data_IF_876508618989
#
_entry.id   IF_876508618989
#
_cell.length_a   1.000
_cell.length_b   1.000
_cell.length_c   1.000
_cell.angle_alpha   90.00
_cell.angle_beta   90.00
_cell.angle_gamma   90.00
#
_symmetry.space_group_name_H-M   'P 1'
#
loop_
_entity.id
_entity.type
_entity.pdbx_description
1 polymer ?
#
# COMPACT_ATOMS: atom_id res chain seq x y z
N UNK A 1 22.14 -13.16 3.41
CA UNK A 1 22.10 -13.82 4.90
C UNK A 1 22.10 -13.05 5.90
N UNK A 2 21.28 -11.87 6.42
CA UNK A 2 21.06 -11.09 7.07
C UNK A 2 20.24 -11.71 8.39
N UNK A 3 19.46 -10.76 8.80
CA UNK A 3 19.03 -10.68 10.29
C UNK A 3 17.90 -11.38 10.44
N UNK A 4 17.09 -12.04 9.31
CA UNK A 4 15.97 -12.90 9.54
C UNK A 4 16.55 -14.84 9.80
N UNK A 5 17.97 -14.31 9.35
CA UNK A 5 18.71 -15.82 9.45
C UNK A 5 18.95 -15.53 11.17
N UNK A 6 19.52 -14.90 11.90
CA UNK A 6 19.67 -14.66 13.13
C UNK A 6 18.40 -15.20 13.90
N UNK A 7 17.43 -14.58 13.52
CA UNK A 7 15.77 -15.07 13.98
C UNK A 7 15.65 -16.43 13.55
N UNK A 8 15.68 -17.24 12.39
CA UNK A 8 15.84 -18.55 12.77
C UNK A 8 16.25 -19.36 13.24
N UNK A 9 17.92 -18.99 13.08
CA UNK A 9 18.95 -19.76 14.38
C UNK A 9 18.65 -19.59 15.38
N UNK A 10 17.68 -18.73 16.02
CA UNK A 10 17.43 -18.80 17.53
C UNK A 10 15.81 -18.64 17.39
N UNK A 11 15.31 -19.29 16.94
CA UNK A 11 14.22 -20.19 16.72
C UNK A 11 12.66 -19.09 17.53
N UNK A 12 13.27 -17.87 16.88
CA UNK A 12 12.24 -16.79 16.81
C UNK A 12 11.45 -16.01 15.63
N UNK A 13 11.05 -16.87 14.73
CA UNK A 13 10.23 -16.99 13.70
C UNK A 13 8.71 -17.13 14.20
N UNK A 14 8.34 -17.86 15.30
CA UNK A 14 7.23 -18.62 15.77
C UNK A 14 6.16 -17.52 16.48
N UNK A 15 5.06 -17.59 16.25
CA UNK A 15 4.12 -17.08 17.32
C UNK A 15 3.59 -15.24 16.88
N UNK A 16 4.29 -15.16 16.03
CA UNK A 16 3.44 -13.97 15.25
C UNK A 16 1.98 -14.07 15.17
N UNK A 17 1.54 -12.93 15.18
CA UNK A 17 0.17 -12.31 14.54
C UNK A 17 0.28 -11.62 13.67
N UNK A 18 0.98 -11.05 13.29
CA UNK A 18 1.35 -10.09 12.57
C UNK A 18 2.90 -9.74 11.86
N UNK A 19 2.94 -9.06 10.07
CA UNK A 19 3.92 -8.40 9.84
C UNK A 19 3.13 -7.16 9.35
N UNK A 20 4.17 -6.53 10.03
CA UNK A 20 3.64 -4.95 9.34
C UNK A 20 5.37 -4.52 8.93
N UNK A 21 4.92 -3.47 7.52
CA UNK A 21 6.31 -2.80 6.91
C UNK A 21 5.82 -0.98 6.85
N UNK A 22 6.51 -0.31 6.91
CA UNK A 22 6.38 1.03 6.96
C UNK A 22 7.69 1.28 5.95
N UNK A 23 8.37 2.77 5.99
CA UNK A 23 9.26 3.40 5.39
C UNK A 23 10.54 1.81 5.32
N UNK A 24 10.72 1.27 4.02
CA UNK A 24 11.92 0.47 4.02
C UNK A 24 12.82 1.32 2.37
N UNK A 25 13.75 1.60 2.40
CA UNK A 25 14.40 2.63 1.29
C UNK A 25 15.60 1.72 0.97
N UNK A 26 15.34 0.51 0.99
CA UNK A 26 16.28 -0.61 0.20
C UNK A 26 15.43 -1.82 -0.58
N UNK A 27 15.39 -2.29 -1.96
CA UNK A 27 14.49 -2.69 -2.86
C UNK A 27 14.84 -4.05 -2.09
N UNK A 28 15.66 -4.82 -1.37
CA UNK A 28 16.16 -6.15 -1.35
C UNK A 28 16.06 -6.56 -0.19
N UNK A 29 15.80 -5.46 0.75
CA UNK A 29 15.07 -5.47 2.14
C UNK A 29 13.48 -6.01 1.60
N UNK A 30 12.80 -4.92 0.93
CA UNK A 30 11.41 -5.16 0.87
C UNK A 30 11.15 -6.60 0.05
N UNK A 31 12.24 -7.20 -0.76
CA UNK A 31 11.83 -8.49 -1.35
C UNK A 31 11.85 -9.29 -0.70
N UNK A 32 12.72 -8.88 0.59
CA UNK A 32 13.65 -10.37 1.63
C UNK A 32 12.13 -10.32 2.39
N UNK A 33 11.65 -9.66 2.86
CA UNK A 33 9.95 -9.51 3.54
C UNK A 33 9.35 -10.05 3.00
N UNK A 34 8.81 -10.14 1.70
CA UNK A 34 8.53 -10.85 0.62
C UNK A 34 8.46 -12.14 0.24
N UNK A 35 9.82 -12.61 0.45
CA UNK A 35 10.70 -14.35 0.78
C UNK A 35 10.19 -14.71 1.81
N UNK A 36 10.17 -13.95 2.84
CA UNK A 36 10.32 -14.37 4.66
C UNK A 36 8.51 -14.80 4.90
N UNK A 37 7.70 -14.53 3.98
CA UNK A 37 6.41 -14.32 4.31
C UNK A 37 5.31 -15.98 4.42
N UNK A 38 5.81 -16.63 3.56
CA UNK A 38 5.65 -17.99 3.38
C UNK A 38 6.28 -19.06 4.61
N UNK A 39 7.23 -18.60 5.26
CA UNK A 39 7.74 -19.41 6.44
C UNK A 39 7.14 -18.98 7.40
N UNK A 40 7.32 -17.32 7.62
CA UNK A 40 5.88 -16.55 8.53
C UNK A 40 4.76 -17.44 8.64
N UNK A 41 3.94 -17.69 7.67
CA UNK A 41 2.50 -18.07 7.66
C UNK A 41 2.50 -19.83 7.37
N UNK A 42 3.78 -20.92 7.55
CA UNK A 42 3.54 -22.17 7.99
C UNK A 42 3.35 -22.04 9.04
N UNK A 43 4.14 -21.45 9.93
CA UNK A 43 4.38 -21.03 11.80
C UNK A 43 3.17 -20.36 12.06
N UNK A 44 2.36 -19.90 11.38
CA UNK A 44 1.23 -19.16 11.91
C UNK A 44 0.06 -18.68 10.66
N UNK A 45 -0.64 -19.83 9.76
CA UNK A 45 -1.96 -19.57 8.70
C UNK A 45 -2.38 -18.27 9.09
N UNK A 46 -3.01 -17.80 10.06
CA UNK A 46 -3.54 -16.73 10.17
C UNK A 46 -2.77 -15.30 10.43
N UNK A 47 -1.59 -15.29 9.99
CA UNK A 47 -0.54 -14.22 10.21
C UNK A 47 -0.97 -13.28 9.02
N UNK A 48 -1.12 -12.25 9.61
CA UNK A 48 -1.97 -10.79 8.72
C UNK A 48 -0.51 -9.95 8.15
N UNK A 49 -0.38 -10.06 7.25
CA UNK A 49 0.70 -9.14 6.45
C UNK A 49 -0.04 -7.26 5.93
N UNK A 50 0.17 -6.33 7.34
CA UNK A 50 0.18 -4.98 6.59
C UNK A 50 1.41 -4.71 5.98
N UNK A 51 1.44 -4.17 4.76
CA UNK A 51 2.35 -3.41 4.17
C UNK A 51 1.61 -1.92 4.17
N UNK A 52 2.23 -0.54 3.74
CA UNK A 52 2.02 0.63 4.26
C UNK A 52 3.37 0.93 3.37
N UNK A 53 3.10 1.03 2.04
CA UNK A 53 4.14 0.89 0.89
C UNK A 53 4.71 2.63 0.54
N UNK A 54 5.61 2.58 1.54
CA UNK A 54 5.72 4.03 1.89
C UNK A 54 7.01 4.68 0.70
N UNK A 55 6.19 5.41 -0.56
CA UNK A 55 6.84 5.35 -1.77
C UNK A 55 7.07 6.84 -2.14
N UNK A 56 6.11 7.49 -1.39
CA UNK A 56 6.21 8.83 -2.15
C UNK A 56 4.56 9.82 -1.65
N UNK A 57 4.57 11.08 -2.13
CA UNK A 57 3.02 11.98 -1.83
C UNK A 57 3.42 12.81 -2.98
N UNK A 58 2.62 13.50 -3.41
CA UNK A 58 2.35 14.73 -3.86
C UNK A 58 3.26 14.90 -5.52
N UNK A 59 3.09 13.54 -6.15
CA UNK A 59 3.79 13.38 -7.52
C UNK A 59 4.83 12.90 -7.42
N UNK A 60 5.71 12.72 -6.03
CA UNK A 60 6.90 12.80 -5.97
C UNK A 60 7.31 11.50 -4.98
N UNK A 61 8.71 10.73 -5.81
CA UNK A 61 9.10 9.50 -4.93
C UNK A 61 10.30 9.91 -3.98
N UNK A 62 9.98 9.18 -2.74
CA UNK A 62 11.00 9.65 -1.96
C UNK A 62 12.07 8.39 -1.42
N UNK A 63 11.73 6.98 -2.58
CA UNK A 63 12.20 5.78 -2.47
C UNK A 63 13.14 5.95 -4.06
N UNK A 64 14.01 4.97 -4.03
CA UNK A 64 14.37 4.58 -5.53
C UNK A 64 13.75 3.98 -6.38
N UNK A 65 13.71 3.70 -7.76
CA UNK A 65 13.15 2.98 -8.50
C UNK A 65 12.98 1.58 -7.86
N UNK A 66 14.09 1.41 -7.63
CA UNK A 66 14.68 -0.14 -7.52
C UNK A 66 13.39 -0.55 -5.97
N UNK A 67 13.20 0.49 -5.24
CA UNK A 67 11.80 -0.23 -3.98
C UNK A 67 10.80 0.55 -4.32
N UNK A 68 10.38 0.86 -5.71
CA UNK A 68 9.29 0.86 -6.08
C UNK A 68 8.77 0.23 -6.77
N UNK A 69 9.91 -0.95 -7.62
CA UNK A 69 9.41 -2.08 -8.13
C UNK A 69 9.46 -3.22 -7.32
N UNK A 70 10.45 -2.83 -6.03
CA UNK A 70 10.26 -3.82 -4.90
C UNK A 70 8.46 -4.17 -4.00
N UNK A 71 8.33 -2.90 -4.26
CA UNK A 71 6.80 -3.04 -3.85
C UNK A 71 5.53 -2.98 -4.66
N UNK A 72 5.83 -3.09 -5.77
CA UNK A 72 5.05 -3.54 -6.78
C UNK A 72 5.18 -4.58 -6.93
N UNK A 73 6.35 -5.64 -6.65
CA UNK A 73 6.16 -7.00 -6.01
C UNK A 73 5.57 -7.36 -4.92
N UNK A 74 5.91 -6.61 -4.18
CA UNK A 74 5.52 -7.16 -2.80
C UNK A 74 3.81 -7.19 -2.28
N UNK A 75 3.34 -6.11 -2.72
CA UNK A 75 2.33 -5.19 -1.92
C UNK A 75 1.00 -5.86 -2.67
N UNK A 76 1.22 -6.75 -3.62
CA UNK A 76 0.03 -7.54 -3.87
C UNK A 76 0.25 -9.20 -2.97
N UNK A 77 1.19 -9.29 -1.66
CA UNK A 77 1.37 -10.20 -1.03
C UNK A 77 0.23 -9.68 0.39
N UNK A 78 0.50 -8.75 0.56
CA UNK A 78 -0.55 -8.22 1.41
C UNK A 78 -1.91 -8.23 2.08
N UNK A 79 -2.19 -8.84 2.86
CA UNK A 79 -3.99 -8.94 3.77
C UNK A 79 -4.42 -7.53 3.84
N UNK A 80 -3.88 -6.33 4.04
CA UNK A 80 -4.22 -4.99 4.66
C UNK A 80 -3.10 -4.01 3.80
N UNK A 81 -3.25 -3.53 2.79
CA UNK A 81 -2.08 -2.68 1.95
C UNK A 81 -2.98 -1.11 2.55
N UNK A 82 -2.19 -0.02 2.86
CA UNK A 82 -2.63 1.12 3.48
C UNK A 82 -1.61 2.40 2.35
N UNK A 83 -2.34 2.29 1.53
CA UNK A 83 -1.33 3.58 0.05
C UNK A 83 -1.92 4.70 0.49
N UNK A 84 -0.94 6.00 0.32
CA UNK A 84 -2.31 7.25 0.34
C UNK A 84 -2.01 7.69 -1.28
N UNK A 85 -3.13 8.34 -1.71
CA UNK A 85 -3.53 8.54 -3.18
C UNK A 85 -1.83 8.53 -4.48
N UNK A 86 -1.28 8.57 -4.34
CA UNK A 86 -0.30 8.85 -5.14
C UNK A 86 0.11 7.40 -5.14
N UNK A 87 0.43 6.60 -3.91
CA UNK A 87 0.89 5.22 -3.34
C UNK A 87 -0.12 4.20 -5.03
N UNK A 88 -1.57 4.86 -3.99
CA UNK A 88 -2.74 3.60 -4.41
C UNK A 88 -2.54 4.07 -6.58
N UNK A 89 -2.54 4.92 -6.76
CA UNK A 89 -2.01 5.01 -8.48
C UNK A 89 -1.10 4.94 -8.69
N UNK A 90 0.28 4.68 -8.59
CA UNK A 90 1.47 4.31 -8.69
C UNK A 90 1.56 2.42 -8.39
N UNK A 91 0.77 1.92 -7.75
CA UNK A 91 0.27 0.41 -7.34
C UNK A 91 -0.93 0.06 -8.62
N UNK A 92 -1.89 0.84 -8.27
CA UNK A 92 -2.80 0.29 -9.52
C UNK A 92 -2.67 0.55 -10.87
N UNK A 93 -2.13 1.64 -11.26
CA UNK A 93 -2.05 1.80 -12.71
C UNK A 93 -3.06 3.02 -13.14
N UNK A 94 -4.41 3.16 -12.00
CA UNK A 94 -5.18 4.02 -12.12
C UNK A 94 -5.06 5.02 -11.61
N UNK A 95 -5.41 6.46 -12.40
CA UNK A 95 -5.11 7.77 -12.16
C UNK A 95 -6.20 8.49 -11.46
N UNK A 96 -6.33 8.90 -9.63
CA UNK A 96 -7.53 9.57 -8.88
C UNK A 96 -7.29 10.33 -9.21
N UNK A 97 -8.88 10.89 -9.86
CA UNK A 97 -9.92 12.39 -10.15
C UNK A 97 -11.00 12.20 -8.84
N UNK A 98 -11.69 11.40 -8.83
CA UNK A 98 -13.07 10.81 -8.03
C UNK A 98 -12.82 9.94 -7.37
N UNK A 99 -13.70 9.98 -6.17
CA UNK A 99 -14.04 8.53 -5.37
C UNK A 99 -14.19 7.21 -6.63
N UNK A 100 -14.91 7.48 -7.39
CA UNK A 100 -14.83 6.28 -8.58
C UNK A 100 -13.74 5.95 -8.85
N UNK A 101 -12.81 6.16 -8.87
CA UNK A 101 -11.47 6.41 -9.56
C UNK A 101 -10.95 5.82 -9.00
N UNK A 102 -10.89 6.57 -7.32
CA UNK A 102 -10.52 5.46 -6.13
C UNK A 102 -10.59 4.06 -5.42
N UNK A 103 -12.09 3.60 -6.16
CA UNK A 103 -12.61 2.63 -5.80
C UNK A 103 -12.03 1.57 -7.00
N UNK A 104 -12.28 2.08 -8.44
CA UNK A 104 -11.77 1.08 -9.18
C UNK A 104 -10.16 1.08 -9.10
N UNK A 105 -9.28 1.65 -8.33
CA UNK A 105 -7.75 1.30 -8.21
C UNK A 105 -7.65 0.64 -7.14
N UNK A 106 -8.65 0.52 -6.09
CA UNK A 106 -8.59 -0.75 -5.08
C UNK A 106 -8.98 -1.58 -5.46
N UNK A 107 -10.63 -2.37 -6.04
CA UNK A 107 -10.39 -3.39 -7.14
C UNK A 107 -9.41 -3.95 -8.44
N UNK A 108 -8.73 -3.36 -8.89
CA UNK A 108 -7.34 -3.26 -9.37
C UNK A 108 -6.58 -4.08 -8.35
N UNK A 109 -5.89 -3.68 -7.16
CA UNK A 109 -5.34 -4.08 -6.12
C UNK A 109 -6.08 -5.58 -5.97
N UNK A 110 -7.43 -5.26 -5.63
CA UNK A 110 -8.03 -6.51 -4.88
C UNK A 110 -7.78 -7.90 -6.05
N UNK A 111 -8.10 -7.20 -7.16
CA UNK A 111 -7.88 -8.36 -8.86
C UNK A 111 -6.42 -8.99 -8.24
N UNK A 112 -5.51 -8.59 -7.80
CA UNK A 112 -3.73 -9.22 -7.65
C UNK A 112 -3.59 -9.52 -6.33
N UNK A 113 -4.80 -9.84 -5.45
CA UNK A 113 -4.89 -10.28 -3.87
C UNK A 113 -4.81 -9.97 -2.83
N UNK A 114 -4.95 -8.60 -2.69
CA UNK A 114 -5.09 -7.86 -1.71
C UNK A 114 -6.57 -7.75 -0.90
N UNK A 115 -6.89 -8.43 0.04
CA UNK A 115 -7.79 -8.60 0.67
C UNK A 115 -8.86 -7.32 1.41
N UNK A 116 -7.75 -5.99 1.65
CA UNK A 116 -8.14 -4.69 2.14
C UNK A 116 -7.23 -4.10 1.88
N UNK A 117 -7.93 -3.21 1.03
CA UNK A 117 -7.12 -1.36 0.68
C UNK A 117 -7.63 -0.60 1.84
N UNK A 118 -6.71 0.31 2.66
CA UNK A 118 -7.12 1.42 3.31
C UNK A 118 -6.40 2.31 2.61
N UNK A 119 -6.70 3.40 2.36
CA UNK A 119 -6.52 4.44 1.38
C UNK A 119 -6.69 5.85 2.65
N UNK A 120 -5.24 5.98 3.06
CA UNK A 120 -4.97 7.05 4.16
C UNK A 120 -5.58 8.61 3.97
N UNK A 121 -5.08 8.90 2.50
CA UNK A 121 -5.51 10.14 2.33
C UNK A 121 -6.14 9.84 0.77
N UNK A 122 -7.25 10.42 0.08
CA UNK A 122 -7.84 10.88 -1.07
C UNK A 122 -8.48 12.45 -1.78
N UNK A 123 -7.93 13.20 -2.18
CA UNK A 123 -7.73 14.76 -2.96
C UNK A 123 -8.51 14.37 -4.03
N UNK A 124 -9.52 15.31 -3.93
CA UNK A 124 -10.58 15.67 -5.39
C UNK A 124 -10.53 16.99 -5.45
N UNK A 125 -9.94 17.22 -6.86
CA UNK A 125 -10.43 18.42 -7.42
C UNK A 125 -11.71 19.02 -7.49
N UNK A 126 -12.02 19.27 -7.03
CA UNK A 126 -13.88 19.93 -7.78
C UNK A 126 -14.38 20.19 -8.72
N UNK A 127 -14.97 19.21 -9.71
CA UNK A 127 -15.90 20.00 -10.87
C UNK A 127 -16.79 21.21 -10.31
N UNK A 128 -16.33 22.28 -10.48
CA UNK A 128 -17.20 23.69 -10.31
C UNK A 128 -18.57 23.14 -10.83
N UNK A 129 -19.41 22.79 -10.77
CA UNK A 129 -20.73 21.98 -11.61
C UNK A 129 -21.94 23.31 -10.46
N UNK A 130 -21.54 24.47 -10.96
CA UNK A 130 -22.78 25.82 -11.15
C UNK A 130 -22.11 26.70 -11.76
N UNK A 131 -22.95 27.89 -12.80
CA UNK A 131 -22.47 28.62 -14.00
C UNK A 131 -22.13 30.05 -12.93
N UNK A 132 -21.26 30.01 -11.53
CA UNK A 132 -21.09 31.40 -11.17
C UNK A 132 -19.78 32.13 -11.28
N UNK A 133 -19.14 32.92 -11.28
CA UNK A 133 -17.96 33.60 -11.49
C UNK A 133 -17.09 33.43 -10.44
N UNK A 134 -16.02 33.10 -10.20
CA UNK A 134 -14.97 32.80 -9.51
C UNK A 134 -14.83 33.76 -8.34
N UNK A 135 -14.49 33.39 -7.13
CA UNK A 135 -13.52 33.80 -5.96
C UNK A 135 -13.64 32.65 -4.89
N UNK A 136 -12.37 32.17 -4.86
CA UNK A 136 -11.56 31.27 -3.80
C UNK A 136 -11.73 29.44 -4.13
N UNK A 137 -11.17 29.10 -5.23
CA UNK A 137 -11.51 27.46 -4.91
C UNK A 137 -11.03 26.74 -3.20
N UNK A 138 -11.85 26.43 -2.55
CA UNK A 138 -11.82 25.37 -2.06
C UNK A 138 -11.29 24.18 -2.60
N UNK A 139 -10.07 23.70 -1.77
CA UNK A 139 -9.30 22.62 -2.52
C UNK A 139 -9.93 21.09 -1.80
N UNK A 140 -10.24 20.55 -2.23
CA UNK A 140 -10.50 18.86 -1.93
C UNK A 140 -10.83 18.56 -0.72
N UNK A 141 -12.29 17.92 -0.79
CA UNK A 141 -12.49 17.14 0.69
C UNK A 141 -11.31 15.85 0.89
N UNK A 142 -10.39 15.81 1.57
CA UNK A 142 -9.66 14.76 1.91
C UNK A 142 -10.30 13.56 3.09
N UNK A 143 -10.48 12.42 2.47
CA UNK A 143 -11.00 11.33 3.30
C UNK A 143 -10.16 10.59 3.23
N UNK A 144 -10.48 9.22 4.35
CA UNK A 144 -9.96 8.06 3.82
C UNK A 144 -11.10 7.23 3.33
N UNK A 145 -10.44 6.09 2.76
CA UNK A 145 -11.22 5.26 2.14
C UNK A 145 -10.69 3.53 2.50
N UNK A 146 -11.95 2.74 2.54
CA UNK A 146 -11.35 1.67 2.38
C UNK A 146 -12.61 0.51 1.97
N UNK A 147 -11.91 -0.39 1.55
CA UNK A 147 -12.54 -1.24 0.88
C UNK A 147 -11.63 -2.68 1.23
N UNK A 148 -12.67 -3.95 1.87
CA UNK A 148 -12.02 -5.40 1.68
C UNK A 148 -13.24 -5.89 1.07
N UNK A 149 -12.68 -7.09 0.69
CA UNK A 149 -13.47 -8.31 0.26
C UNK A 149 -13.16 -9.42 1.32
N UNK A 150 -14.28 -10.17 1.20
CA UNK A 150 -14.75 -11.31 2.06
C UNK A 150 -13.79 -12.36 1.45
#
# INVERSE_FOLDING_TARGET
DSLLGGLRANALLGGYSALLTGYVGDGEVIRAVGRALPELRERNPGLLFLCDPVMGDNGRYYVSEECAEAYREVAPLADVLTPNQFELEALAGVEVRCEGDALRAMDALHARGVRCVVTSSVEYVGDGADGGVAEGGESGVVRALASCQV
#
